data_IF_258618829506
#
_entry.id   IF_258618829506
#
_cell.length_a   1.000
_cell.length_b   1.000
_cell.length_c   1.000
_cell.angle_alpha   90.00
_cell.angle_beta   90.00
_cell.angle_gamma   90.00
#
_symmetry.space_group_name_H-M   'P 1'
#
loop_
_entity.id
_entity.type
_entity.pdbx_description
1 polymer ?
#
# COMPACT_ATOMS: atom_id res chain seq x y z
N UNK A 1 28.81 -7.22 9.52
CA UNK A 1 27.86 -5.81 9.40
C UNK A 1 26.72 -5.83 8.75
N UNK A 2 25.35 -6.05 9.62
CA UNK A 2 24.01 -6.67 8.67
C UNK A 2 24.19 -5.97 7.36
N UNK A 3 23.48 -6.24 6.16
CA UNK A 3 22.88 -5.45 5.21
C UNK A 3 21.06 -5.14 5.00
N UNK A 4 20.83 -4.51 4.57
CA UNK A 4 19.36 -4.46 4.28
C UNK A 4 19.04 -3.59 3.04
N UNK A 5 18.48 -4.56 1.88
CA UNK A 5 18.25 -3.43 1.04
C UNK A 5 16.75 -3.20 1.51
N UNK A 6 16.35 -2.02 0.92
CA UNK A 6 15.41 -0.81 0.78
C UNK A 6 14.72 -0.65 -0.66
N UNK A 7 14.04 -1.71 -1.18
CA UNK A 7 13.20 -1.26 -2.33
C UNK A 7 11.56 -0.55 -2.07
N UNK A 8 11.65 0.25 -3.22
CA UNK A 8 10.27 1.04 -2.90
C UNK A 8 9.76 1.47 -4.48
N UNK A 9 8.89 2.16 -4.54
CA UNK A 9 8.04 3.00 -5.43
C UNK A 9 7.50 4.18 -5.23
N UNK A 10 7.49 5.40 -5.12
CA UNK A 10 6.96 6.58 -4.20
C UNK A 10 6.79 7.63 -5.59
N UNK A 11 5.11 7.93 -5.58
CA UNK A 11 4.95 9.59 -7.09
C UNK A 11 5.01 10.27 -5.88
N UNK A 12 4.74 10.66 -4.76
CA UNK A 12 4.62 11.88 -3.51
C UNK A 12 5.89 12.21 -3.44
N UNK A 13 6.96 11.47 -2.77
CA UNK A 13 7.62 11.18 -1.46
C UNK A 13 7.67 10.91 -0.08
N UNK A 14 5.96 10.57 0.18
CA UNK A 14 5.61 10.45 1.31
C UNK A 14 5.74 9.10 1.87
N UNK A 15 5.83 8.14 1.13
CA UNK A 15 6.53 6.69 1.53
C UNK A 15 7.87 7.16 1.81
N UNK A 16 8.41 7.16 0.92
CA UNK A 16 10.35 7.20 1.33
C UNK A 16 10.65 8.33 2.60
N UNK A 17 9.55 9.13 2.93
CA UNK A 17 9.53 9.83 4.31
C UNK A 17 8.87 8.91 5.22
N UNK A 18 8.31 7.99 5.13
CA UNK A 18 7.74 6.93 6.19
C UNK A 18 8.96 5.87 6.32
N UNK A 19 9.68 5.32 5.09
CA UNK A 19 10.62 4.55 5.33
C UNK A 19 12.08 5.46 5.94
N UNK A 20 12.67 6.41 5.59
CA UNK A 20 13.33 6.79 6.30
C UNK A 20 13.31 6.87 7.67
N UNK A 21 12.02 7.77 7.98
CA UNK A 21 11.77 7.51 9.61
C UNK A 21 12.22 5.65 10.24
N UNK A 22 11.46 5.18 9.66
CA UNK A 22 11.86 3.67 10.20
C UNK A 22 12.99 3.12 10.18
N UNK A 23 13.49 3.76 8.96
CA UNK A 23 15.02 3.28 9.03
C UNK A 23 16.16 3.78 9.70
N UNK A 24 15.98 5.20 10.07
CA UNK A 24 16.62 5.97 11.25
C UNK A 24 17.22 5.27 12.50
N UNK A 25 16.79 4.36 13.39
CA UNK A 25 17.25 4.00 14.48
C UNK A 25 18.18 2.60 14.01
N UNK A 26 18.23 2.03 13.01
CA UNK A 26 19.16 1.39 11.78
C UNK A 26 20.67 1.67 11.96
N UNK A 27 21.41 2.13 12.84
CA UNK A 27 22.37 2.87 12.43
C UNK A 27 24.09 1.73 12.38
N UNK A 28 23.84 0.34 12.73
CA UNK A 28 25.00 -0.18 12.30
C UNK A 28 24.77 -0.91 11.45
N UNK A 29 24.25 -0.65 10.35
CA UNK A 29 23.78 -1.51 9.70
C UNK A 29 24.34 -0.86 7.88
N UNK A 30 24.42 -1.90 7.05
CA UNK A 30 24.93 -1.25 5.86
C UNK A 30 22.94 -1.04 4.81
N UNK A 31 22.67 -0.10 4.37
CA UNK A 31 21.60 0.26 3.29
C UNK A 31 21.62 0.36 2.07
N UNK A 32 21.01 -0.33 1.54
CA UNK A 32 21.27 0.13 -0.12
C UNK A 32 19.62 0.29 -0.50
N UNK A 33 19.40 1.49 -1.18
CA UNK A 33 18.01 1.86 -1.57
C UNK A 33 18.20 1.53 -2.90
N UNK A 34 16.73 0.88 -3.68
CA UNK A 34 16.53 0.09 -4.86
C UNK A 34 15.21 1.24 -5.12
N UNK A 35 14.84 2.54 -5.49
CA UNK A 35 14.22 3.48 -6.23
C UNK A 35 13.83 2.32 -7.29
N UNK A 36 12.60 1.85 -7.48
CA UNK A 36 12.07 1.11 -8.73
C UNK A 36 11.42 1.89 -9.37
N UNK A 37 11.09 1.74 -10.67
CA UNK A 37 10.10 2.68 -11.63
C UNK A 37 9.45 1.68 -13.13
N UNK A 38 8.35 2.20 -13.72
CA UNK A 38 8.51 1.63 -14.96
C UNK A 38 9.06 2.38 -15.82
N UNK A 39 9.16 1.63 -17.38
CA UNK A 39 10.36 2.22 -18.18
C UNK A 39 9.38 3.51 -18.67
N UNK A 40 8.12 3.48 -18.82
CA UNK A 40 7.31 4.94 -19.17
C UNK A 40 6.73 5.04 -17.02
N UNK A 41 6.96 5.80 -17.18
CA UNK A 41 6.78 6.15 -15.93
C UNK A 41 4.72 7.00 -15.83
N UNK A 42 4.62 6.73 -13.96
CA UNK A 42 3.43 7.06 -14.41
C UNK A 42 3.50 8.45 -14.05
N UNK A 43 2.66 9.62 -14.20
CA UNK A 43 3.20 10.89 -13.75
C UNK A 43 2.44 11.09 -12.45
N UNK A 44 2.79 12.21 -11.90
CA UNK A 44 2.56 12.99 -10.69
C UNK A 44 3.01 14.61 -10.81
N UNK A 45 1.86 15.14 -10.65
CA UNK A 45 0.42 15.30 -10.43
C UNK A 45 0.00 14.40 -11.28
N UNK A 46 -1.47 13.41 -10.99
CA UNK A 46 -2.10 12.38 -12.09
C UNK A 46 -2.79 13.55 -13.03
N UNK A 47 -3.23 13.03 -14.28
CA UNK A 47 -4.14 13.83 -15.20
C UNK A 47 -5.22 12.65 -15.25
N UNK A 48 -6.25 13.53 -15.40
CA UNK A 48 -7.07 12.08 -15.22
C UNK A 48 -7.38 10.96 -16.09
N UNK A 49 -6.55 11.01 -17.50
CA UNK A 49 -6.94 9.94 -18.44
C UNK A 49 -5.45 8.88 -17.81
N UNK A 50 -4.55 9.48 -17.29
CA UNK A 50 -3.75 8.54 -16.69
C UNK A 50 -3.82 8.17 -15.24
N UNK A 51 -4.62 8.51 -14.44
CA UNK A 51 -5.15 8.52 -13.28
C UNK A 51 -6.22 7.16 -13.34
N UNK A 52 -7.30 7.05 -13.95
CA UNK A 52 -8.56 6.33 -14.53
C UNK A 52 -7.73 5.09 -15.28
N UNK A 53 -6.83 5.69 -16.25
CA UNK A 53 -6.32 4.54 -17.47
C UNK A 53 -4.97 3.86 -17.02
N UNK A 54 -4.78 3.87 -15.58
CA UNK A 54 -4.01 3.09 -14.99
C UNK A 54 -4.45 1.89 -14.07
N UNK A 55 -6.28 1.69 -14.25
CA UNK A 55 -6.92 1.09 -12.96
C UNK A 55 -7.03 -0.40 -13.24
N UNK A 56 -7.03 -0.98 -14.73
CA UNK A 56 -7.42 -2.32 -15.09
C UNK A 56 -6.35 -3.04 -14.69
N UNK A 57 -4.89 -2.30 -15.32
CA UNK A 57 -4.00 -2.80 -15.21
C UNK A 57 -3.49 -3.16 -13.77
N UNK A 58 -3.87 -2.29 -12.68
CA UNK A 58 -2.91 -1.90 -11.08
C UNK A 58 -3.97 -3.29 -10.76
N UNK A 59 -5.30 -2.59 -10.57
CA UNK A 59 -6.09 -3.87 -10.30
C UNK A 59 -5.81 -5.36 -10.62
N UNK A 60 -5.51 -5.86 -11.66
CA UNK A 60 -5.42 -7.11 -12.28
C UNK A 60 -4.11 -7.44 -12.15
N UNK A 61 -3.34 -6.55 -11.46
CA UNK A 61 -2.26 -6.79 -11.34
C UNK A 61 -1.00 -7.35 -12.45
N UNK A 62 -1.30 -6.59 -14.00
CA UNK A 62 -0.58 -6.67 -15.20
C UNK A 62 0.63 -5.93 -14.82
N UNK A 63 2.00 -7.03 -14.97
CA UNK A 63 2.83 -5.73 -14.78
C UNK A 63 3.14 -5.36 -16.28
N UNK A 64 4.23 -4.41 -15.98
CA UNK A 64 5.00 -3.13 -16.90
C UNK A 64 6.26 -3.79 -17.38
N UNK A 65 6.69 -3.12 -18.13
CA UNK A 65 8.72 -2.92 -18.19
C UNK A 65 9.09 -2.35 -17.39
N UNK A 66 9.78 -2.77 -16.67
CA UNK A 66 10.87 -1.96 -15.63
C UNK A 66 11.47 -1.16 -15.96
N UNK A 67 12.06 -0.02 -15.51
CA UNK A 67 13.71 0.48 -16.01
C UNK A 67 14.70 -0.46 -15.20
N UNK A 68 15.87 -0.28 -16.11
CA UNK A 68 16.67 -1.33 -15.60
C UNK A 68 17.40 -1.00 -13.99
N UNK A 69 17.67 -1.82 -13.80
CA UNK A 69 18.50 -1.55 -12.04
C UNK A 69 19.89 -2.09 -12.02
N UNK A 70 20.34 -1.95 -11.10
CA UNK A 70 21.51 -2.72 -10.45
C UNK A 70 21.44 -2.67 -8.81
N UNK A 71 22.24 -3.99 -8.42
CA UNK A 71 22.07 -4.15 -6.88
C UNK A 71 23.63 -3.50 -6.34
N UNK A 72 24.36 -3.27 -5.53
CA UNK A 72 25.43 -3.12 -5.01
C UNK A 72 25.47 -4.87 -4.13
N UNK A 73 24.98 -5.16 -3.35
CA UNK A 73 25.28 -6.43 -3.00
C UNK A 73 23.90 -7.54 -3.13
N UNK A 74 24.17 -8.57 -2.91
CA UNK A 74 23.29 -9.54 -3.08
C UNK A 74 22.86 -10.56 -2.08
N UNK A 75 23.94 -10.22 -0.85
CA UNK A 75 23.43 -10.69 0.34
C UNK A 75 22.96 -10.21 1.12
N UNK A 76 22.02 -10.09 0.81
CA UNK A 76 21.04 -9.41 2.03
C UNK A 76 20.31 -9.76 3.19
N UNK A 77 20.88 -9.35 4.59
CA UNK A 77 19.95 -10.30 5.73
C UNK A 77 18.87 -9.89 5.90
N UNK A 78 17.81 -8.76 5.22
CA UNK A 78 16.46 -8.50 5.50
C UNK A 78 16.13 -7.56 3.85
N UNK A 79 15.36 -7.31 3.37
CA UNK A 79 14.35 -6.80 2.38
C UNK A 79 13.04 -6.03 3.18
N UNK A 80 13.22 -4.71 2.98
CA UNK A 80 12.51 -3.95 2.91
C UNK A 80 11.48 -3.37 1.84
N UNK A 81 10.62 -3.70 1.74
CA UNK A 81 8.94 -3.54 0.75
C UNK A 81 8.52 -2.63 0.60
N UNK A 82 8.93 -0.96 0.21
CA UNK A 82 8.14 0.13 0.46
C UNK A 82 7.17 0.23 -0.87
N UNK A 83 6.10 0.33 -0.59
CA UNK A 83 4.53 0.31 -1.81
C UNK A 83 3.65 0.97 -1.48
N UNK A 84 2.72 1.48 -2.26
CA UNK A 84 1.74 2.53 -2.23
C UNK A 84 0.80 1.55 -3.01
N UNK A 85 -0.58 1.96 -2.49
CA UNK A 85 -2.16 1.18 -2.89
C UNK A 85 -2.76 1.90 -4.15
N UNK A 86 -2.61 1.24 -5.24
CA UNK A 86 -3.82 1.61 -6.43
C UNK A 86 -5.04 0.90 -6.07
N UNK A 87 -5.97 1.07 -6.59
CA UNK A 87 -7.23 0.99 -6.74
C UNK A 87 -7.44 -0.63 -5.65
N UNK A 88 -7.19 -0.56 -4.84
CA UNK A 88 -7.10 -1.85 -3.80
C UNK A 88 -5.93 -2.83 -4.19
N UNK A 89 -5.19 -2.49 -4.88
CA UNK A 89 -4.07 -3.22 -5.43
C UNK A 89 -2.80 -2.67 -5.01
N UNK A 90 -1.72 -3.22 -5.34
CA UNK A 90 -0.01 -2.55 -5.25
C UNK A 90 -0.23 -1.88 -6.46
N UNK A 91 0.51 -0.56 -6.46
CA UNK A 91 1.34 0.31 -7.62
C UNK A 91 1.25 -0.62 -8.59
N UNK A 92 1.51 -0.76 -9.96
CA UNK A 92 1.82 -1.45 -11.28
C UNK A 92 3.85 -1.33 -11.21
N UNK A 93 4.76 -0.10 -10.87
CA UNK A 93 5.59 -0.45 -10.83
C UNK A 93 6.07 -1.12 -9.28
N UNK A 94 5.90 -1.53 -8.81
CA UNK A 94 5.99 -2.40 -7.27
C UNK A 94 5.39 -4.13 -7.67
N UNK A 95 4.19 -3.74 -8.30
CA UNK A 95 3.72 -5.45 -8.86
C UNK A 95 4.80 -5.90 -9.76
N UNK A 96 5.37 -5.14 -11.03
CA UNK A 96 5.90 -5.68 -11.55
C UNK A 96 7.68 -6.09 -11.01
N UNK A 97 7.90 -4.95 -10.55
CA UNK A 97 9.19 -5.46 -9.66
C UNK A 97 9.21 -7.17 -8.79
N UNK A 98 7.94 -7.20 -8.30
CA UNK A 98 7.74 -8.75 -7.45
C UNK A 98 7.32 -9.99 -8.43
N UNK A 99 6.13 -9.43 -9.95
CA UNK A 99 6.49 -10.66 -10.82
C UNK A 99 7.75 -10.65 -11.63
N UNK A 100 9.14 -10.04 -11.65
CA UNK A 100 10.14 -9.66 -12.71
C UNK A 100 10.81 -11.04 -12.25
N UNK A 101 11.86 -11.33 -12.92
CA UNK A 101 12.65 -12.77 -12.28
C UNK A 101 13.63 -12.22 -11.63
N UNK A 102 14.26 -10.96 -11.63
CA UNK A 102 15.58 -10.00 -11.02
C UNK A 102 14.62 -10.01 -9.65
N UNK A 103 13.62 -9.46 -9.46
CA UNK A 103 12.69 -9.48 -8.05
C UNK A 103 12.42 -10.96 -7.64
N UNK A 104 11.89 -11.80 -8.57
CA UNK A 104 11.93 -12.84 -7.28
C UNK A 104 13.61 -13.81 -7.16
N UNK A 105 14.25 -13.67 -7.84
CA UNK A 105 15.85 -14.05 -7.59
C UNK A 105 16.01 -13.16 -6.17
N UNK A 106 16.14 -12.15 -6.22
CA UNK A 106 15.98 -10.71 -5.34
C UNK A 106 15.54 -11.70 -3.82
N UNK A 107 14.57 -12.07 -3.74
CA UNK A 107 13.97 -12.12 -2.75
C UNK A 107 13.32 -13.43 -2.09
N UNK A 108 14.27 -14.79 -2.95
CA UNK A 108 13.90 -16.58 -2.80
C UNK A 108 14.51 -16.08 -0.99
N UNK A 109 13.77 -16.89 -0.89
CA UNK A 109 14.16 -16.92 1.09
C UNK A 109 14.84 -15.80 1.64
N UNK A 110 14.53 -15.03 1.49
CA UNK A 110 14.67 -13.58 2.00
C UNK A 110 13.65 -13.09 3.17
N UNK A 111 13.97 -12.78 4.23
CA UNK A 111 13.09 -12.43 5.24
C UNK A 111 12.31 -10.94 4.76
N UNK A 112 11.31 -10.65 4.85
CA UNK A 112 10.54 -9.69 4.41
C UNK A 112 10.05 -8.92 4.66
N UNK A 113 10.30 -7.11 5.15
CA UNK A 113 9.24 -6.41 5.49
C UNK A 113 8.58 -5.39 4.51
N UNK A 114 7.44 -5.28 4.46
CA UNK A 114 6.73 -4.28 3.73
C UNK A 114 6.19 -2.92 5.04
N UNK A 115 6.45 -2.18 3.87
CA UNK A 115 5.99 -0.60 4.63
C UNK A 115 5.06 -0.10 3.11
N UNK A 116 3.69 0.23 4.01
CA UNK A 116 2.64 1.15 3.04
C UNK A 116 2.26 2.34 3.89
N UNK A 117 2.09 3.62 3.02
CA UNK A 117 1.33 4.17 3.60
C UNK A 117 0.22 5.00 2.33
N UNK A 118 -0.68 4.42 3.24
CA UNK A 118 -2.20 4.89 2.43
C UNK A 118 -2.99 6.01 2.53
N UNK A 119 -4.45 6.14 2.13
CA UNK A 119 -5.31 6.63 2.12
C UNK A 119 -5.92 5.66 3.88
N UNK A 120 -6.82 5.16 3.64
CA UNK A 120 -7.37 4.46 4.80
C UNK A 120 -7.38 2.79 4.03
N UNK A 121 -7.52 2.04 3.25
CA UNK A 121 -8.03 1.07 2.58
C UNK A 121 -6.62 0.20 1.67
N UNK A 122 -5.92 -0.96 2.32
CA UNK A 122 -5.01 -0.98 2.09
C UNK A 122 -5.06 -3.09 2.39
N UNK A 123 -5.81 -3.29 2.64
CA UNK A 123 -5.53 -4.37 3.25
C UNK A 123 -5.69 -5.37 2.23
N UNK A 124 -6.60 -5.01 1.09
CA UNK A 124 -6.82 -6.09 0.27
C UNK A 124 -5.45 -5.99 -0.84
N UNK A 125 -4.81 -4.76 -0.95
CA UNK A 125 -3.91 -4.64 -1.65
C UNK A 125 -2.49 -5.21 -0.80
N UNK A 126 -2.54 -5.53 0.30
CA UNK A 126 -1.82 -6.00 0.80
C UNK A 126 -1.71 -7.69 0.99
N UNK A 127 -3.06 -7.90 1.06
CA UNK A 127 -3.41 -9.85 0.49
C UNK A 127 -2.83 -9.80 -0.78
N UNK A 128 -2.86 -9.26 -2.05
CA UNK A 128 -2.31 -9.40 -2.84
C UNK A 128 -0.62 -9.36 -3.08
N UNK A 129 0.16 -8.57 -1.95
CA UNK A 129 1.30 -8.63 -1.95
C UNK A 129 1.51 -9.90 -1.30
N UNK A 130 0.98 -10.10 -0.24
CA UNK A 130 1.10 -11.58 0.32
C UNK A 130 1.43 -12.59 -0.81
N UNK A 131 0.27 -12.93 -1.33
CA UNK A 131 0.57 -13.83 -2.76
C UNK A 131 1.49 -13.79 -3.40
N UNK A 132 2.02 -12.51 -4.12
CA UNK A 132 2.98 -12.20 -4.81
C UNK A 132 4.37 -12.41 -3.69
N UNK A 133 4.57 -12.25 -2.78
CA UNK A 133 5.79 -12.62 -2.01
C UNK A 133 5.96 -13.87 -1.55
N UNK A 134 4.65 -14.83 -1.50
CA UNK A 134 4.40 -16.25 -1.69
C UNK A 134 5.19 -16.77 -3.07
N UNK A 135 4.83 -16.06 -3.88
CA UNK A 135 5.18 -16.65 -5.24
C UNK A 135 6.93 -16.55 -5.40
N UNK A 136 7.32 -15.28 -4.90
CA UNK A 136 8.63 -15.43 -4.82
C UNK A 136 9.47 -15.94 -3.67
N UNK A 137 8.99 -16.78 -2.98
CA UNK A 137 9.42 -17.65 -2.20
C UNK A 137 9.71 -16.79 -0.90
N UNK A 138 9.39 -15.53 -0.91
CA UNK A 138 9.82 -14.96 0.66
C UNK A 138 9.44 -15.11 1.75
N UNK A 139 9.83 -14.61 3.15
CA UNK A 139 9.24 -14.92 4.02
C UNK A 139 8.88 -13.21 4.54
N UNK A 140 7.68 -13.29 4.11
CA UNK A 140 6.74 -12.11 5.21
C UNK A 140 7.00 -11.70 6.96
N UNK A 141 8.10 -11.26 6.71
CA UNK A 141 8.10 -11.35 9.10
C UNK A 141 7.59 -9.99 9.35
N UNK A 142 7.52 -9.13 8.39
CA UNK A 142 6.77 -7.92 9.36
C UNK A 142 5.92 -6.57 8.59
N UNK A 143 5.06 -6.47 8.97
CA UNK A 143 3.48 -5.12 7.71
C UNK A 143 3.84 -4.15 8.35
N UNK A 144 4.44 -3.00 8.53
CA UNK A 144 3.87 -1.62 8.35
C UNK A 144 2.93 -0.83 7.58
N UNK A 145 1.72 -0.61 7.80
CA UNK A 145 0.52 0.19 6.90
C UNK A 145 0.14 1.11 7.60
N UNK A 146 0.33 2.41 7.70
CA UNK A 146 0.26 3.58 7.80
C UNK A 146 -1.11 4.50 7.18
N UNK A 147 -1.86 5.05 7.64
CA UNK A 147 -2.95 5.63 7.51
C UNK A 147 -3.34 6.86 7.44
N UNK A 148 -3.61 7.58 6.86
CA UNK A 148 -4.27 9.13 6.77
C UNK A 148 -5.65 8.91 7.82
N UNK A 149 -6.13 9.40 9.05
CA UNK A 149 -6.39 9.11 10.16
C UNK A 149 -7.43 10.00 10.24
N UNK A 150 -7.84 11.33 8.76
CA UNK A 150 -9.10 11.99 8.95
C UNK A 150 -10.18 10.94 8.62
N UNK A 151 -11.51 11.71 8.27
CA UNK A 151 -12.74 11.08 8.63
C UNK A 151 -12.70 10.65 6.93
N UNK A 152 -13.45 9.94 6.74
CA UNK A 152 -13.06 9.04 5.01
C UNK A 152 -13.34 10.60 4.02
N UNK A 153 -14.78 11.08 3.75
CA UNK A 153 -15.01 11.67 3.10
C UNK A 153 -14.03 12.74 2.45
N UNK A 154 -13.25 13.50 4.27
CA UNK A 154 -12.68 14.38 4.08
C UNK A 154 -11.53 14.06 2.92
N UNK A 155 -11.00 13.06 3.64
CA UNK A 155 -9.74 12.26 3.47
C UNK A 155 -9.67 11.91 1.52
N UNK A 156 -11.27 11.57 1.32
CA UNK A 156 -11.39 11.84 -0.42
C UNK A 156 -11.02 13.01 -0.92
N UNK A 157 -11.55 14.50 -0.61
CA UNK A 157 -11.17 15.65 -0.86
C UNK A 157 -9.76 15.68 -1.13
N UNK A 158 -9.15 15.45 -0.06
CA UNK A 158 -7.88 15.99 0.25
C UNK A 158 -6.81 14.94 -0.68
N UNK A 159 -7.32 14.26 -0.28
CA UNK A 159 -6.20 13.14 -1.63
C UNK A 159 -6.23 13.33 -2.97
N UNK A 160 -7.57 13.52 -3.07
CA UNK A 160 -7.92 13.57 -5.00
C UNK A 160 -7.19 15.14 -5.41
N UNK A 161 -7.24 16.23 -4.52
CA UNK A 161 -6.78 17.07 -4.42
C UNK A 161 -5.62 17.53 -4.84
N UNK A 162 -4.62 16.46 -3.83
CA UNK A 162 -3.02 16.66 -3.61
C UNK A 162 -2.52 15.73 -5.14
N UNK A 163 -3.45 14.52 -5.42
CA UNK A 163 -2.65 13.41 -6.38
C UNK A 163 -2.64 14.23 -7.54
N UNK A 164 -4.18 15.43 -8.03
CA UNK A 164 -4.11 15.90 -9.06
C UNK A 164 -3.18 17.14 -9.09
N UNK A 165 -2.85 17.96 -8.05
CA UNK A 165 -2.32 19.10 -7.73
C UNK A 165 -0.74 19.35 -7.58
N UNK A 166 -0.05 18.04 -7.33
CA UNK A 166 1.02 17.73 -6.91
C UNK A 166 1.52 18.88 -5.47
N UNK A 167 0.88 19.43 -5.47
CA UNK A 167 0.95 20.06 -3.81
C UNK A 167 0.10 19.70 -2.88
N UNK A 168 1.03 18.80 -1.84
CA UNK A 168 0.74 18.28 -0.51
C UNK A 168 0.22 19.41 0.78
N UNK A 169 0.53 21.04 0.21
CA UNK A 169 0.53 21.95 1.26
C UNK A 169 -0.45 23.17 1.02
N UNK A 170 -1.16 22.69 -0.29
CA UNK A 170 -2.20 23.44 -0.26
C UNK A 170 -3.46 22.72 -0.03
N UNK A 171 -4.20 23.59 1.09
CA UNK A 171 -5.17 23.12 1.71
C UNK A 171 -6.35 23.44 0.82
N UNK A 172 -7.41 22.78 0.40
CA UNK A 172 -8.51 22.67 -0.16
C UNK A 172 -9.26 23.45 0.67
N UNK A 173 -9.84 24.81 0.00
CA UNK A 173 -10.26 26.11 0.21
C UNK A 173 -9.75 26.71 1.34
N UNK A 174 -8.45 26.61 2.05
CA UNK A 174 -7.93 26.72 2.88
C UNK A 174 -8.52 26.10 4.47
N UNK A 175 -9.63 25.23 4.26
CA UNK A 175 -9.77 24.99 5.36
C UNK A 175 -9.79 23.14 5.63
N UNK A 176 -9.34 22.45 4.77
CA UNK A 176 -9.20 21.38 4.99
C UNK A 176 -8.02 20.93 5.51
N UNK A 177 -8.03 19.89 6.54
CA UNK A 177 -6.35 19.37 6.50
C UNK A 177 -5.42 18.92 5.63
N UNK A 178 -4.30 18.62 5.97
CA UNK A 178 -3.54 18.20 5.01
C UNK A 178 -3.48 16.74 4.35
N UNK A 179 -3.54 16.21 3.68
CA UNK A 179 -3.58 14.92 2.65
C UNK A 179 -2.26 14.00 3.04
N UNK A 180 -3.07 12.75 3.45
CA UNK A 180 -2.11 11.48 3.47
C UNK A 180 -1.84 11.12 5.29
N UNK A 181 -0.67 10.77 5.79
CA UNK A 181 -0.42 10.38 6.84
C UNK A 181 0.12 11.39 7.57
N UNK A 182 -0.20 11.93 8.66
CA UNK A 182 0.27 12.81 8.96
C UNK A 182 1.64 12.84 9.36
N UNK A 183 2.33 14.13 9.63
CA UNK A 183 3.61 14.21 9.65
C UNK A 183 4.17 13.48 11.15
N UNK A 184 3.37 14.23 12.40
CA UNK A 184 3.48 12.76 13.57
C UNK A 184 3.57 11.57 13.33
N UNK A 185 2.84 10.70 12.58
CA UNK A 185 2.87 9.08 12.32
C UNK A 185 3.85 9.40 11.35
N UNK A 186 4.43 9.81 10.72
CA UNK A 186 5.78 9.58 9.73
C UNK A 186 6.99 9.60 10.66
N UNK A 187 7.03 10.86 11.64
CA UNK A 187 8.12 10.99 12.21
C UNK A 187 7.83 9.94 13.34
N UNK A 188 6.64 9.89 13.87
CA UNK A 188 6.80 8.14 14.66
C UNK A 188 7.27 7.16 14.51
N UNK A 189 6.98 6.90 13.00
CA UNK A 189 7.66 5.38 12.28
C UNK A 189 9.17 5.22 12.59
N UNK A 190 9.72 5.71 13.24
CA UNK A 190 11.12 5.10 14.17
C UNK A 190 10.95 4.54 14.87
N UNK A 191 9.72 4.59 15.98
CA UNK A 191 9.41 3.42 16.67
C UNK A 191 9.86 1.73 16.09
N UNK A 192 9.05 1.86 14.78
CA UNK A 192 9.29 0.31 14.63
C UNK A 192 10.52 0.24 13.95
N UNK A 193 11.48 1.36 13.30
CA UNK A 193 13.09 0.58 12.89
C UNK A 193 13.41 0.08 14.83
N UNK A 194 13.24 0.61 15.62
CA UNK A 194 13.83 0.34 17.12
C UNK A 194 13.43 -1.20 16.99
N UNK A 195 11.98 -1.55 16.98
CA UNK A 195 11.68 -2.99 17.18
C UNK A 195 12.25 -3.38 16.31
N UNK A 196 12.64 -3.59 15.02
CA UNK A 196 13.49 -4.52 13.80
C UNK A 196 14.85 -4.38 13.74
N UNK A 197 15.41 -3.29 14.96
CA UNK A 197 16.88 -3.84 15.02
C UNK A 197 17.30 -4.90 15.78
N UNK A 198 17.06 -5.19 16.74
CA UNK A 198 17.67 -6.71 17.81
C UNK A 198 16.86 -7.92 16.81
N UNK A 199 15.92 -8.01 15.92
CA UNK A 199 15.48 -9.00 15.31
C UNK A 199 16.11 -9.04 13.99
N UNK A 200 17.01 -7.78 13.58
CA UNK A 200 17.78 -7.97 12.09
C UNK A 200 19.38 -8.40 12.95
N UNK A 201 19.29 -8.02 14.06
CA UNK A 201 21.03 -8.82 14.73
C UNK A 201 20.83 -9.89 14.91
N UNK A 202 19.87 -10.59 15.20
CA UNK A 202 19.49 -12.33 15.93
C UNK A 202 19.71 -13.00 14.61
N UNK A 203 18.74 -12.59 13.22
CA UNK A 203 18.64 -13.19 12.64
C UNK A 203 17.15 -13.85 12.46
N UNK A 204 16.45 -13.57 13.82
CA UNK A 204 15.00 -14.44 14.29
C UNK A 204 14.05 -12.91 14.04
N UNK A 205 13.17 -13.45 13.37
CA UNK A 205 12.04 -12.32 13.33
C UNK A 205 10.54 -13.18 13.70
N UNK A 206 10.70 -13.52 14.86
CA UNK A 206 9.64 -14.59 15.41
C UNK A 206 8.72 -13.54 16.77
N UNK A 207 7.22 -12.91 15.97
CA UNK A 207 6.99 -12.21 17.03
C UNK A 207 7.05 -11.25 16.83
N UNK A 208 7.79 -10.38 15.54
CA UNK A 208 7.95 -8.94 14.99
C UNK A 208 6.86 -8.28 14.40
N UNK A 209 6.14 -8.92 14.34
CA UNK A 209 4.76 -8.69 13.26
C UNK A 209 3.74 -8.09 15.01
N UNK A 210 3.56 -9.05 15.90
CA UNK A 210 2.69 -8.60 16.66
C UNK A 210 3.12 -7.68 17.51
N UNK A 211 4.30 -7.29 17.88
CA UNK A 211 5.16 -6.09 18.52
C UNK A 211 5.10 -5.01 17.57
N UNK A 212 5.34 -4.73 16.21
CA UNK A 212 4.82 -3.82 15.29
C UNK A 212 3.07 -3.30 15.19
N UNK A 213 2.24 -4.16 15.39
CA UNK A 213 0.79 -4.20 15.74
C UNK A 213 0.55 -3.64 16.77
N UNK A 214 1.35 -3.90 18.08
CA UNK A 214 1.09 -3.21 19.43
C UNK A 214 1.49 -1.87 19.61
N UNK A 215 2.47 -1.63 18.39
CA UNK A 215 2.85 0.21 18.66
C UNK A 215 2.39 0.74 17.86
N UNK A 216 1.14 -0.15 17.07
CA UNK A 216 0.40 0.65 15.94
C UNK A 216 0.64 0.61 14.75
N UNK A 217 1.56 -0.25 14.05
CA UNK A 217 2.23 0.09 12.89
C UNK A 217 1.28 -0.61 12.16
N UNK A 218 -0.22 -0.87 12.25
CA UNK A 218 -1.27 -1.43 11.51
C UNK A 218 -2.13 -0.32 11.79
N UNK A 219 -2.73 0.36 11.00
CA UNK A 219 -3.79 0.78 11.02
C UNK A 219 -4.96 0.80 10.06
N UNK A 220 -6.12 0.04 10.51
CA UNK A 220 -7.25 -0.56 10.13
C UNK A 220 -8.32 -0.01 10.49
N UNK A 221 -9.91 0.48 10.25
CA UNK A 221 -10.92 0.55 10.68
C UNK A 221 -12.11 -0.40 9.92
N UNK A 222 -12.23 -0.84 11.25
CA UNK A 222 -13.43 -2.77 10.91
C UNK A 222 -14.18 -2.73 9.43
N UNK A 223 -15.32 -1.00 9.79
CA UNK A 223 -16.25 -1.04 8.36
C UNK A 223 -15.63 -1.05 7.30
N UNK A 224 -14.29 0.01 6.88
CA UNK A 224 -13.20 -0.14 5.78
C UNK A 224 -12.84 -1.50 5.61
N UNK A 225 -12.88 -2.66 6.38
CA UNK A 225 -12.32 -3.59 6.06
C UNK A 225 -13.13 -4.80 4.69
N UNK A 226 -14.78 -4.50 5.98
CA UNK A 226 -15.81 -5.22 4.82
C UNK A 226 -16.01 -4.73 3.86
N UNK A 227 -15.93 -2.94 3.86
CA UNK A 227 -16.04 -2.27 2.52
C UNK A 227 -15.23 -2.06 1.45
N UNK A 228 -13.92 -2.41 1.64
CA UNK A 228 -12.80 -3.15 0.88
C UNK A 228 -12.89 -4.43 0.12
N UNK A 229 -13.09 -5.19 1.31
CA UNK A 229 -13.80 -6.80 0.35
C UNK A 229 -14.74 -6.39 -0.67
N UNK A 230 -16.20 -5.69 -0.50
CA UNK A 230 -16.85 -5.72 -1.30
C UNK A 230 -16.56 -4.93 -2.69
N UNK A 231 -16.09 -3.57 -2.37
CA UNK A 231 -15.58 -2.90 -3.53
C UNK A 231 -14.49 -3.80 -4.21
N UNK A 232 -13.68 -4.58 -3.73
CA UNK A 232 -12.52 -5.42 -4.35
C UNK A 232 -13.29 -5.89 -5.62
N UNK A 233 -14.27 -6.74 -5.10
CA UNK A 233 -14.83 -7.82 -6.03
C UNK A 233 -15.22 -7.06 -7.10
N UNK A 234 -16.31 -6.16 -6.41
CA UNK A 234 -17.06 -5.14 -8.05
C UNK A 234 -15.78 -4.53 -9.03
N UNK A 235 -14.51 -4.38 -8.49
CA UNK A 235 -13.78 -3.61 -9.18
C UNK A 235 -13.12 -4.46 -9.76
N UNK A 236 -12.97 -5.82 -9.52
CA UNK A 236 -12.53 -6.54 -10.57
C UNK A 236 -13.50 -7.76 -11.61
N UNK A 237 -14.94 -7.36 -11.60
CA UNK A 237 -15.94 -6.82 -13.18
C UNK A 237 -15.37 -5.63 -13.50
N UNK A 238 -15.31 -4.33 -13.09
CA UNK A 238 -14.91 -3.55 -14.15
C UNK A 238 -13.83 -3.40 -14.73
N UNK A 239 -12.51 -3.83 -13.87
CA UNK A 239 -11.69 -3.72 -14.54
C UNK A 239 -10.82 -4.88 -15.25
N UNK A 240 -11.69 -6.22 -15.24
CA UNK A 240 -12.14 -7.37 -16.37
C UNK A 240 -12.86 -6.57 -17.39
N UNK A 241 -13.71 -6.14 -17.55
CA UNK A 241 -14.89 -5.41 -18.52
C UNK A 241 -13.53 -4.49 -19.41
N UNK A 242 -13.00 -3.66 -18.87
CA UNK A 242 -12.24 -2.25 -19.39
C UNK A 242 -11.05 -3.08 -19.93
N UNK A 243 -10.04 -4.16 -19.62
CA UNK A 243 -8.53 -4.44 -20.10
C UNK A 243 -9.07 -4.67 -21.35
N UNK A 244 -9.75 -5.68 -21.38
CA UNK A 244 -9.94 -6.25 -22.99
C UNK A 244 -10.68 -5.70 -24.01
N UNK A 245 -11.42 -4.65 -23.94
CA UNK A 245 -12.23 -3.94 -24.31
C UNK A 245 -11.87 -3.01 -25.69
N UNK A 246 -12.16 -3.29 -26.80
CA UNK A 246 -12.42 -1.73 -28.19
C UNK A 246 -12.84 -0.40 -26.95
N UNK A 247 -13.76 -0.63 -26.72
CA UNK A 247 -14.47 0.29 -25.95
C UNK A 247 -13.85 0.94 -24.37
N UNK A 248 -12.56 0.75 -24.31
CA UNK A 248 -11.88 0.74 -23.35
C UNK A 248 -12.06 2.26 -22.41
N UNK A 249 -11.92 3.32 -24.04
CA UNK A 249 -12.16 5.39 -23.24
C UNK A 249 -13.48 5.12 -23.07
N UNK A 250 -14.88 4.50 -23.48
CA UNK A 250 -16.09 4.45 -23.15
C UNK A 250 -15.84 4.09 -21.89
N UNK A 251 -15.48 2.79 -21.16
CA UNK A 251 -15.95 2.37 -20.02
C UNK A 251 -14.81 2.69 -19.00
N UNK A 252 -13.99 3.58 -19.42
CA UNK A 252 -13.32 4.40 -18.46
C UNK A 252 -14.32 5.33 -17.77
N UNK A 253 -14.47 6.31 -18.86
CA UNK A 253 -15.72 7.28 -18.40
C UNK A 253 -17.06 6.58 -17.73
N UNK A 254 -17.65 5.78 -18.26
CA UNK A 254 -18.41 4.45 -16.85
C UNK A 254 -17.85 4.46 -15.38
N UNK A 255 -16.50 3.91 -15.42
CA UNK A 255 -16.16 3.57 -14.06
C UNK A 255 -15.29 5.01 -13.25
N UNK A 256 -15.41 5.82 -13.80
CA UNK A 256 -15.57 7.28 -13.27
C UNK A 256 -16.44 7.69 -12.79
N UNK A 257 -17.54 7.53 -13.23
CA UNK A 257 -19.18 8.34 -13.13
C UNK A 257 -19.34 7.14 -11.76
N UNK A 258 -19.14 5.94 -11.99
CA UNK A 258 -19.49 4.74 -10.91
C UNK A 258 -18.76 4.60 -9.46
N UNK A 259 -17.18 5.25 -9.67
CA UNK A 259 -16.39 5.36 -8.43
C UNK A 259 -17.33 6.83 -7.70
N UNK A 260 -17.71 7.76 -8.30
CA UNK A 260 -18.17 8.94 -7.60
C UNK A 260 -19.34 8.72 -7.16
N UNK A 261 -20.27 7.90 -7.95
CA UNK A 261 -21.37 7.38 -7.29
C UNK A 261 -20.72 6.32 -5.95
N UNK A 262 -19.97 5.57 -6.28
CA UNK A 262 -19.82 4.30 -4.92
C UNK A 262 -18.86 5.37 -3.59
N UNK A 263 -18.47 6.35 -3.80
CA UNK A 263 -17.88 7.25 -2.70
C UNK A 263 -18.93 8.02 -1.81
N UNK A 264 -19.97 8.83 -2.72
CA UNK A 264 -20.50 9.61 -2.29
C UNK A 264 -21.90 9.23 -1.74
N UNK A 265 -22.53 8.20 -3.09
CA UNK A 265 -23.78 7.77 -2.15
C UNK A 265 -23.94 6.43 -1.96
N UNK A 266 -22.93 5.15 -2.50
CA UNK A 266 -23.22 3.96 -2.06
C UNK A 266 -22.06 3.54 -0.40
N UNK A 267 -21.43 4.63 -0.43
CA UNK A 267 -20.36 4.40 1.04
C UNK A 267 -21.25 4.76 2.53
N UNK A 268 -22.06 5.84 2.37
CA UNK A 268 -22.63 6.45 3.38
C UNK A 268 -23.39 4.98 3.86
N UNK A 269 -24.68 4.37 2.51
CA UNK A 269 -25.51 3.52 2.90
C UNK A 269 -24.74 2.17 3.27
N UNK A 270 -23.61 1.93 2.87
CA UNK A 270 -22.98 0.71 3.28
C UNK A 270 -22.12 0.82 4.98
N UNK A 271 -22.00 1.81 5.01
CA UNK A 271 -21.62 2.59 6.73
C UNK A 271 -22.95 1.89 7.39
N UNK A 272 -24.30 2.46 7.27
CA UNK A 272 -25.46 2.52 8.16
C UNK A 272 -25.72 1.10 8.28
N UNK A 273 -25.47 0.40 6.86
CA UNK A 273 -25.72 -1.27 7.17
C UNK A 273 -24.60 -2.03 7.82
N UNK A 274 -23.81 -1.77 8.09
CA UNK A 274 -22.47 -2.12 8.06
C UNK A 274 -22.88 -2.13 10.47
N UNK A 275 -23.33 -0.51 10.68
CA UNK A 275 -23.43 -0.68 12.10
C UNK A 275 -24.45 -1.70 12.21
N UNK A 276 -25.68 -1.14 11.43
CA UNK A 276 -27.30 -2.05 11.99
C UNK A 276 -26.95 -3.15 11.84
N UNK A 277 -25.67 -3.98 11.23
CA UNK A 277 -25.28 -5.90 10.99
C UNK A 277 -24.33 -5.82 12.17
N UNK A 278 -23.65 -5.56 12.72
CA UNK A 278 -22.10 -5.32 13.06
C UNK A 278 -22.34 -6.10 14.65
N UNK A 279 -23.07 -6.13 15.36
CA UNK A 279 -23.33 -6.90 16.48
C UNK A 279 -23.58 -8.20 15.97
N UNK A 280 -24.14 -8.29 15.29
CA UNK A 280 -24.58 -9.34 14.66
C UNK A 280 -23.46 -10.59 14.39
N UNK A 281 -22.53 -10.18 13.50
CA UNK A 281 -21.07 -10.45 13.09
C UNK A 281 -20.22 -10.03 14.11
N UNK A 282 -19.93 -9.63 15.03
CA UNK A 282 -18.90 -9.07 15.51
C UNK A 282 -17.58 -9.74 15.84
N UNK A 283 -18.20 -11.29 15.99
CA UNK A 283 -16.78 -12.42 16.13
C UNK A 283 -16.08 -12.66 15.28
N UNK A 284 -16.83 -12.71 13.76
CA UNK A 284 -16.80 -12.68 12.89
C UNK A 284 -15.40 -11.84 11.89
N UNK A 285 -16.14 -10.70 12.46
CA UNK A 285 -14.92 -9.39 12.64
C UNK A 285 -13.65 -9.56 12.70
N UNK A 286 -13.79 -9.65 14.39
CA UNK A 286 -12.70 -10.12 15.18
C UNK A 286 -11.40 -11.37 14.64
N UNK A 287 -11.98 -12.25 14.39
CA UNK A 287 -11.50 -13.37 13.47
C UNK A 287 -10.72 -12.84 12.15
N UNK A 288 -11.70 -12.20 11.22
CA UNK A 288 -10.81 -11.75 10.14
C UNK A 288 -10.20 -11.16 10.26
N UNK A 289 -10.09 -9.58 11.61
CA UNK A 289 -9.00 -9.13 11.62
C UNK A 289 -7.61 -9.62 11.81
N UNK A 290 -7.95 -10.60 12.91
CA UNK A 290 -6.73 -11.25 13.74
C UNK A 290 -5.70 -11.83 12.23
N UNK A 291 -6.59 -12.44 11.79
CA UNK A 291 -6.22 -13.48 10.24
C UNK A 291 -5.48 -12.33 9.21
N UNK A 292 -5.70 -11.18 8.44
CA UNK A 292 -5.43 -9.80 7.88
C UNK A 292 -4.20 -9.41 8.52
N UNK A 293 -4.51 -9.17 9.57
CA UNK A 293 -3.32 -8.18 10.45
C UNK A 293 -2.45 -8.58 11.06
N UNK A 294 -2.47 -9.60 12.15
CA UNK A 294 -1.98 -9.86 13.26
C UNK A 294 -0.85 -11.64 12.10
N UNK A 295 -1.22 -12.33 11.25
CA UNK A 295 -0.91 -13.40 10.88
C UNK A 295 -0.40 -13.42 9.51
N UNK A 296 1.10 -13.17 9.21
CA UNK A 296 1.87 -12.85 8.49
C UNK A 296 2.46 -14.12 7.71
#
# INVERSE_FOLDING_TARGET
MKRVLVVYYTQSGQLKEIIDSVLSPLTEVTIDFLPIDTAEPFPFPWTDEAFFGAFPESYLQIPQPLKPFQLAHTDYDLVILGYQVWYLSPSIPFNSFLQSEAGKQLLRGKPVITVSGSRNMWVMAHQKVKKLLTDCGAHLVGNIALTDRHHNHISVITIVQWLFSGDKNKRYLGVFPKAGVADKDIQGASVYGTLIAPHLQTGDYTGLQQEIVAHGGVHYKRFLLSAEKKGNRLFGIWAKMIYGSKKRKFLLKCFRIYLYIAIWVLMPIVWLLYWLTYPLFFWKVEREVKQLIIEN
#
